data_IF_684258402154
#
_entry.id   IF_684258402154
#
_cell.length_a   1.000
_cell.length_b   1.000
_cell.length_c   1.000
_cell.angle_alpha   90.00
_cell.angle_beta   90.00
_cell.angle_gamma   90.00
#
_symmetry.space_group_name_H-M   'P 1'
#
loop_
_entity.id
_entity.type
_entity.pdbx_description
1 polymer ?
#
# COMPACT_ATOMS: atom_id res chain seq x y z
N UNK A 1 -0.71 2.62 -18.90
CA UNK A 1 0.24 2.70 -20.34
C UNK A 1 1.35 2.56 -19.66
N UNK A 2 2.49 2.40 -19.87
CA UNK A 2 4.11 2.54 -19.99
C UNK A 2 4.68 3.20 -20.25
N UNK A 3 3.76 3.94 -21.89
CA UNK A 3 4.48 5.12 -22.58
C UNK A 3 4.38 6.45 -21.64
N UNK A 4 2.92 6.24 -20.84
CA UNK A 4 2.35 7.26 -20.38
C UNK A 4 3.27 7.70 -18.80
N UNK A 5 3.24 6.70 -18.28
CA UNK A 5 4.63 6.16 -16.88
C UNK A 5 5.80 6.88 -17.16
N UNK A 6 6.14 6.32 -18.28
CA UNK A 6 7.82 6.87 -19.05
C UNK A 6 7.88 8.60 -18.87
N UNK A 7 6.91 9.10 -19.39
CA UNK A 7 6.78 10.33 -19.97
C UNK A 7 6.52 11.41 -18.33
N UNK A 8 5.82 10.62 -17.87
CA UNK A 8 5.67 11.08 -15.91
C UNK A 8 6.42 10.99 -15.60
N UNK A 9 7.72 10.18 -15.48
CA UNK A 9 8.64 10.05 -14.82
C UNK A 9 10.00 10.94 -15.73
N UNK A 10 9.93 11.27 -17.26
CA UNK A 10 11.40 12.12 -17.24
C UNK A 10 11.06 13.67 -17.01
N UNK A 11 9.54 14.08 -16.93
CA UNK A 11 9.61 14.76 -16.84
C UNK A 11 9.20 15.32 -14.98
N UNK A 12 9.45 14.27 -14.31
CA UNK A 12 9.60 14.38 -13.08
C UNK A 12 10.14 15.07 -12.26
N UNK A 13 9.67 16.44 -11.38
CA UNK A 13 11.00 17.39 -11.03
C UNK A 13 10.55 17.37 -9.57
N UNK A 14 11.00 16.36 -8.36
CA UNK A 14 10.46 16.06 -7.54
C UNK A 14 11.68 15.48 -6.48
N UNK A 15 11.41 15.97 -4.87
CA UNK A 15 12.31 15.27 -3.86
C UNK A 15 11.48 14.17 -3.17
N UNK A 16 9.84 14.43 -3.59
CA UNK A 16 9.03 13.38 -2.67
C UNK A 16 7.72 12.95 -3.93
N UNK A 17 7.89 11.63 -3.65
CA UNK A 17 6.59 10.98 -4.82
C UNK A 17 6.08 9.99 -3.57
N UNK A 18 4.30 10.31 -3.66
CA UNK A 18 3.52 10.00 -3.04
C UNK A 18 2.85 8.89 -3.15
N UNK A 19 2.93 7.71 -3.91
CA UNK A 19 2.15 6.80 -4.63
C UNK A 19 0.41 5.94 -3.69
N UNK A 20 -0.53 7.03 -3.91
CA UNK A 20 -1.15 6.68 -3.41
C UNK A 20 -2.57 5.87 -4.33
N UNK A 21 -2.17 5.45 -5.75
CA UNK A 21 -3.08 4.66 -6.49
C UNK A 21 -3.38 2.75 -6.01
N UNK A 22 -4.64 3.09 -5.76
CA UNK A 22 -5.23 1.89 -5.33
C UNK A 22 -6.68 1.38 -6.04
N UNK A 23 -6.71 0.37 -6.17
CA UNK A 23 -7.95 -0.10 -6.60
C UNK A 23 -8.55 -1.77 -5.64
N UNK A 24 -9.85 -1.01 -5.07
CA UNK A 24 -10.19 -2.47 -4.20
C UNK A 24 -11.88 -3.27 -4.63
N UNK A 25 -11.81 -4.27 -4.81
CA UNK A 25 -13.00 -4.71 -5.11
C UNK A 25 -13.69 -5.50 -3.98
N UNK A 26 -15.00 -5.78 -3.57
CA UNK A 26 -15.39 -6.18 -2.69
C UNK A 26 -16.06 -7.75 -3.10
N UNK A 27 -15.85 -8.64 -3.07
CA UNK A 27 -16.67 -9.80 -3.78
C UNK A 27 -16.45 -10.97 -2.96
N UNK A 28 -17.00 -12.14 -3.37
CA UNK A 28 -16.11 -13.07 -3.09
C UNK A 28 -15.09 -13.69 -4.30
N UNK A 29 -14.03 -14.03 -3.34
CA UNK A 29 -12.51 -14.37 -4.37
C UNK A 29 -13.26 -15.08 -5.96
N UNK A 30 -14.05 -15.96 -5.85
CA UNK A 30 -14.14 -17.03 -6.93
C UNK A 30 -15.00 -16.06 -7.63
N UNK A 31 -15.64 -14.91 -7.87
CA UNK A 31 -16.55 -14.45 -8.19
C UNK A 31 -16.07 -13.00 -8.90
N UNK A 32 -14.91 -12.72 -8.60
CA UNK A 32 -14.30 -11.50 -9.34
C UNK A 32 -14.03 -11.59 -10.28
N UNK A 33 -14.88 -11.06 -11.33
CA UNK A 33 -13.99 -11.16 -12.93
C UNK A 33 -12.82 -10.89 -13.16
N UNK A 34 -12.40 -11.75 -13.67
CA UNK A 34 -11.23 -11.51 -14.33
C UNK A 34 -10.74 -10.01 -15.20
N UNK A 35 -11.90 -9.49 -15.33
CA UNK A 35 -11.33 -8.04 -16.05
C UNK A 35 -10.54 -7.29 -14.65
N UNK A 36 -11.83 -7.24 -14.04
CA UNK A 36 -11.53 -6.18 -12.61
C UNK A 36 -10.55 -6.35 -12.01
N UNK A 37 -10.16 -8.13 -11.79
CA UNK A 37 -8.74 -8.95 -11.34
C UNK A 37 -7.60 -8.05 -11.68
N UNK A 38 -7.51 -8.04 -13.36
CA UNK A 38 -6.65 -7.50 -14.02
C UNK A 38 -6.20 -6.33 -13.75
N UNK A 39 -7.36 -5.52 -13.81
CA UNK A 39 -7.29 -3.95 -13.43
C UNK A 39 -6.87 -3.93 -12.21
N UNK A 40 -7.08 -4.61 -10.99
CA UNK A 40 -6.74 -4.96 -9.63
C UNK A 40 -4.94 -4.53 -9.31
N UNK A 41 -4.54 -5.79 -10.28
CA UNK A 41 -3.37 -5.96 -10.68
C UNK A 41 -2.45 -5.11 -11.00
N UNK A 42 -3.08 -4.26 -12.29
CA UNK A 42 -1.97 -3.51 -12.95
C UNK A 42 -2.18 -1.94 -11.86
N UNK A 43 -2.98 -1.50 -11.17
CA UNK A 43 -3.00 -0.38 -10.40
C UNK A 43 -2.22 -1.38 -9.01
N UNK A 44 -2.55 -1.80 -8.46
CA UNK A 44 -2.04 -1.84 -7.50
C UNK A 44 -0.48 -2.70 -7.09
N UNK A 45 -0.34 -3.29 -8.42
CA UNK A 45 1.34 -3.52 -8.14
C UNK A 45 1.61 -3.77 -9.44
N UNK A 46 1.73 -3.52 -10.43
CA UNK A 46 2.52 -3.66 -11.64
C UNK A 46 2.75 -2.30 -12.00
N UNK A 47 1.90 -1.11 -11.86
CA UNK A 47 2.44 0.17 -12.04
C UNK A 47 3.31 0.79 -11.51
N UNK A 48 3.03 0.14 -9.63
CA UNK A 48 4.15 0.57 -8.53
C UNK A 48 5.59 0.22 -9.11
N UNK A 49 5.31 -0.99 -9.23
CA UNK A 49 6.59 -1.47 -9.87
C UNK A 49 7.65 -1.15 -10.81
N UNK A 50 6.62 -0.48 -11.97
CA UNK A 50 7.23 0.15 -13.31
C UNK A 50 7.54 1.45 -12.91
N UNK A 51 6.85 2.18 -11.83
CA UNK A 51 7.12 3.91 -11.64
C UNK A 51 8.38 3.57 -10.52
N UNK A 52 8.55 2.45 -9.72
CA UNK A 52 10.09 1.90 -9.20
C UNK A 52 11.52 2.16 -9.81
N UNK A 53 11.01 1.02 -11.16
CA UNK A 53 11.80 0.78 -12.23
C UNK A 53 12.33 1.85 -13.02
N UNK A 54 11.78 2.73 -13.42
CA UNK A 54 11.51 4.07 -13.99
C UNK A 54 12.15 4.90 -13.43
N UNK A 55 11.93 5.37 -11.82
CA UNK A 55 13.06 6.13 -10.85
C UNK A 55 14.05 5.40 -11.41
N UNK A 56 14.58 4.48 -10.85
CA UNK A 56 15.98 3.82 -10.54
C UNK A 56 16.99 4.31 -12.21
N UNK A 57 16.41 3.74 -12.90
CA UNK A 57 16.79 3.95 -14.71
C UNK A 57 16.80 5.35 -14.39
N UNK A 58 16.40 6.27 -14.17
CA UNK A 58 16.58 7.96 -14.32
C UNK A 58 17.38 8.22 -13.44
N UNK A 59 18.16 7.84 -12.20
CA UNK A 59 18.98 7.58 -11.48
C UNK A 59 18.44 8.82 -10.67
N UNK A 60 17.35 9.47 -10.54
CA UNK A 60 17.53 10.45 -10.00
C UNK A 60 17.26 10.28 -8.12
N UNK A 61 17.82 11.66 -7.52
CA UNK A 61 17.12 11.66 -5.93
C UNK A 61 16.07 11.95 -5.85
N UNK A 62 15.26 11.08 -4.95
CA UNK A 62 14.19 11.16 -4.68
C UNK A 62 13.60 9.93 -3.55
N UNK A 63 12.65 10.74 -2.73
CA UNK A 63 11.89 9.82 -1.86
C UNK A 63 10.54 9.83 -2.52
N UNK A 64 10.00 8.18 -2.58
CA UNK A 64 9.61 7.12 -2.93
C UNK A 64 8.59 6.42 -2.08
N UNK A 65 7.10 7.43 -1.84
CA UNK A 65 6.89 6.71 -0.54
C UNK A 65 5.66 5.10 -1.62
N UNK A 66 5.78 4.25 -1.09
CA UNK A 66 4.00 2.92 -1.47
C UNK A 66 3.50 3.33 -0.48
N UNK A 67 1.97 3.55 -0.74
CA UNK A 67 1.32 2.81 0.53
C UNK A 67 0.47 1.37 0.37
N UNK A 68 1.09 0.72 1.24
CA UNK A 68 0.27 -0.95 1.61
C UNK A 68 -0.78 -0.78 2.67
N UNK A 69 -1.45 -1.75 2.80
CA UNK A 69 -2.82 -1.70 3.83
C UNK A 69 -2.46 -2.80 4.77
N UNK A 70 -3.56 -2.73 5.80
CA UNK A 70 -3.71 -3.69 6.72
C UNK A 70 -4.10 -5.35 6.17
N UNK A 71 -4.82 -5.08 5.26
CA UNK A 71 -5.58 -6.15 4.79
C UNK A 71 -4.31 -6.94 3.43
N UNK A 72 -3.04 -6.48 3.57
CA UNK A 72 -1.95 -7.36 3.39
C UNK A 72 -0.89 -8.00 4.29
N UNK A 73 -1.44 -7.70 5.69
CA UNK A 73 -0.56 -8.34 6.69
C UNK A 73 -1.63 -9.34 7.57
N UNK A 74 -3.40 -8.91 7.17
CA UNK A 74 -4.23 -9.63 7.70
C UNK A 74 -5.31 -10.11 6.43
N UNK A 75 -5.19 -11.19 5.67
CA UNK A 75 -5.85 -11.03 4.65
C UNK A 75 -7.70 -11.40 4.92
N UNK A 76 -8.44 -10.50 4.32
CA UNK A 76 -10.15 -10.62 4.75
C UNK A 76 -10.62 -11.05 3.82
N UNK A 77 -11.87 -12.23 4.23
CA UNK A 77 -12.72 -12.58 3.39
C UNK A 77 -13.42 -11.16 2.88
N UNK A 78 -13.91 -11.52 1.15
CA UNK A 78 -14.70 -10.68 -0.01
C UNK A 78 -12.89 -10.23 0.05
N UNK A 79 -12.05 -9.47 0.22
CA UNK A 79 -10.88 -8.52 -0.32
C UNK A 79 -9.97 -9.74 -0.59
N UNK A 80 -9.72 -11.33 -1.28
CA UNK A 80 -8.39 -11.66 -1.59
C UNK A 80 -7.50 -11.48 -2.33
N UNK A 81 -8.66 -10.82 -3.61
CA UNK A 81 -7.25 -10.35 -4.94
C UNK A 81 -6.31 -8.86 -4.15
N UNK A 82 -6.82 -8.12 -3.59
CA UNK A 82 -6.62 -7.06 -2.88
C UNK A 82 -5.69 -7.08 -1.96
N UNK A 83 -5.76 -8.13 -0.81
CA UNK A 83 -5.18 -8.51 0.46
C UNK A 83 -4.10 -8.88 -0.55
N UNK A 84 -3.73 -9.94 -1.55
CA UNK A 84 -3.10 -10.35 -2.07
C UNK A 84 -2.09 -9.69 -2.55
N UNK A 85 -2.27 -8.49 -3.86
CA UNK A 85 -2.26 -7.19 -4.38
C UNK A 85 -1.26 -6.49 -3.67
N UNK A 86 -2.15 -6.26 -2.55
CA UNK A 86 -0.91 -4.82 -1.60
C UNK A 86 0.21 -6.07 -0.36
N UNK A 87 -0.09 -7.33 -0.57
CA UNK A 87 1.31 -7.91 0.26
C UNK A 87 2.14 -8.37 -1.07
N UNK A 88 2.11 -8.36 -2.17
CA UNK A 88 2.80 -8.30 -3.43
C UNK A 88 3.55 -7.47 -3.33
N UNK A 89 2.83 -5.91 -3.24
CA UNK A 89 3.59 -4.29 -3.19
C UNK A 89 4.81 -4.26 -2.25
N UNK A 90 4.12 -4.75 -1.11
CA UNK A 90 4.94 -5.07 0.58
C UNK A 90 5.99 -5.53 0.14
N UNK A 91 6.00 -6.59 -0.14
CA UNK A 91 7.10 -7.38 -0.01
C UNK A 91 7.86 -7.38 -1.20
N UNK A 92 7.57 -6.84 -2.32
CA UNK A 92 8.55 -6.50 -3.26
C UNK A 92 9.31 -5.31 -2.94
N UNK A 93 8.68 -4.26 -2.10
CA UNK A 93 9.11 -2.87 -1.63
C UNK A 93 10.25 -3.37 -0.62
N UNK A 94 9.89 -4.15 0.59
CA UNK A 94 10.69 -4.56 1.50
C UNK A 94 11.92 -4.85 1.01
N UNK A 95 11.95 -5.54 -0.02
CA UNK A 95 13.26 -6.61 -0.53
C UNK A 95 13.82 -5.35 -1.46
N UNK A 96 13.12 -4.76 -2.56
CA UNK A 96 14.27 -3.81 -3.06
C UNK A 96 14.69 -2.70 -2.33
N UNK A 97 14.20 -2.24 -0.98
CA UNK A 97 14.70 -1.09 -0.32
C UNK A 97 15.87 -1.59 0.13
N UNK A 98 15.83 -3.05 0.52
CA UNK A 98 17.51 -3.71 0.66
C UNK A 98 18.63 -3.34 0.08
N UNK A 99 18.41 -3.98 -1.73
CA UNK A 99 18.89 -3.86 -3.09
C UNK A 99 19.27 -2.70 -3.14
N UNK A 100 18.49 -1.76 -2.85
CA UNK A 100 18.53 -0.12 -3.37
C UNK A 100 19.82 0.26 -2.40
N UNK A 101 19.23 0.14 -0.94
CA UNK A 101 20.72 0.25 -0.24
C UNK A 101 21.93 0.14 -0.14
N UNK A 102 22.32 -1.14 -0.32
CA UNK A 102 23.33 -1.87 -1.14
C UNK A 102 23.98 -1.17 -2.26
N UNK A 103 23.63 -0.95 -2.55
CA UNK A 103 23.98 -0.16 -4.21
C UNK A 103 24.22 1.60 -4.29
N UNK A 104 24.08 1.91 -3.07
CA UNK A 104 24.00 3.35 -2.83
C UNK A 104 23.28 4.22 -3.65
N UNK A 105 21.82 3.62 -3.88
CA UNK A 105 21.32 4.60 -5.03
C UNK A 105 20.58 5.45 -4.45
N UNK A 106 20.67 6.65 -4.85
CA UNK A 106 20.05 8.25 -4.65
C UNK A 106 18.94 8.17 -4.35
N UNK A 107 18.02 6.79 -4.36
CA UNK A 107 16.26 6.59 -4.19
C UNK A 107 16.15 5.82 -2.94
N UNK A 108 15.46 6.90 -2.26
CA UNK A 108 14.75 6.17 -1.13
C UNK A 108 13.17 5.42 -1.01
N UNK A 109 13.15 4.56 -0.68
CA UNK A 109 12.00 3.80 -0.87
C UNK A 109 11.70 3.83 0.59
N UNK A 110 9.96 4.29 0.26
CA UNK A 110 9.59 4.17 1.84
C UNK A 110 7.99 3.02 2.09
N UNK A 111 8.04 3.01 2.78
CA UNK A 111 6.53 1.67 2.45
C UNK A 111 5.60 1.51 3.85
N UNK A 112 4.71 2.24 3.74
CA UNK A 112 3.34 2.71 5.45
C UNK A 112 2.35 1.91 5.11
N UNK A 113 1.68 1.46 6.16
CA UNK A 113 0.89 0.75 6.05
C UNK A 113 -0.41 0.84 6.41
N UNK A 114 -1.33 0.97 5.71
CA UNK A 114 -2.95 1.73 6.31
C UNK A 114 -3.75 1.13 7.17
N UNK A 115 -4.42 1.22 8.12
CA UNK A 115 -5.25 1.07 8.36
C UNK A 115 -6.34 1.44 7.58
N UNK A 116 -8.17 1.28 8.63
CA UNK A 116 -8.81 1.74 7.25
C UNK A 116 -8.90 3.20 7.57
N UNK A 117 -9.05 3.64 6.23
CA UNK A 117 -9.38 5.42 6.79
C UNK A 117 -11.21 5.49 5.59
N UNK A 118 -11.04 6.86 6.02
CA UNK A 118 -12.65 7.52 5.84
C UNK A 118 -12.63 7.78 3.95
N UNK A 119 -12.21 7.13 3.13
CA UNK A 119 -12.32 7.31 1.72
C UNK A 119 -13.47 6.37 0.99
N UNK A 120 -13.64 6.52 -0.13
CA UNK A 120 -14.32 6.15 -1.21
C UNK A 120 -13.99 4.93 -1.52
N UNK A 121 -12.47 4.16 -1.11
CA UNK A 121 -12.36 2.49 -2.06
C UNK A 121 -13.35 1.46 -1.83
N UNK A 122 -13.79 1.48 -0.82
CA UNK A 122 -14.78 0.80 -0.30
C UNK A 122 -16.14 1.22 0.12
N UNK A 123 -17.21 0.45 -0.60
CA UNK A 123 -18.48 0.94 -0.41
C UNK A 123 -19.07 1.23 0.90
N UNK A 124 -19.90 2.08 1.37
CA UNK A 124 -20.57 2.38 2.24
C UNK A 124 -21.39 1.13 3.36
N UNK A 125 -21.72 0.48 2.32
CA UNK A 125 -22.23 -1.11 3.11
C UNK A 125 -21.35 -1.97 3.27
N UNK A 126 -20.40 -1.86 3.02
CA UNK A 126 -19.08 -2.90 3.60
C UNK A 126 -18.27 -2.08 5.19
N UNK A 127 -18.42 -0.86 4.98
CA UNK A 127 -17.59 0.01 6.06
C UNK A 127 -18.63 0.20 7.02
N UNK A 128 -20.03 -0.33 6.87
CA UNK A 128 -21.34 -0.38 7.69
C UNK A 128 -20.80 -1.91 8.47
N UNK A 129 -20.62 -2.73 7.70
CA UNK A 129 -21.07 -4.32 8.14
C UNK A 129 -19.45 -4.34 8.72
N UNK A 130 -18.24 -4.04 8.39
CA UNK A 130 -17.40 -3.95 9.23
C UNK A 130 -17.07 -2.77 10.49
N UNK A 131 -18.41 -2.34 11.32
CA UNK A 131 -18.70 -1.92 12.37
C UNK A 131 -18.14 -0.60 12.57
N UNK A 132 -18.65 -0.32 11.21
CA UNK A 132 -19.16 1.61 10.74
C UNK A 132 -17.37 2.04 10.83
N UNK A 133 -17.93 3.63 10.72
CA UNK A 133 -16.52 4.60 10.56
C UNK A 133 -15.81 4.47 12.28
N UNK A 134 -16.27 3.93 12.92
CA UNK A 134 -15.23 4.06 14.88
C UNK A 134 -14.68 3.54 14.46
N UNK A 135 -14.14 2.23 13.46
CA UNK A 135 -12.44 2.12 13.75
C UNK A 135 -11.90 2.58 11.97
N UNK A 136 -12.77 3.51 11.48
CA UNK A 136 -11.56 4.03 10.42
C UNK A 136 -10.83 5.41 10.88
N UNK A 137 -9.75 5.70 10.16
CA UNK A 137 -9.20 6.88 10.25
C UNK A 137 -9.69 8.13 9.67
N UNK A 138 -9.69 9.59 10.00
CA UNK A 138 -10.01 10.82 9.18
C UNK A 138 -8.81 10.37 7.97
N UNK A 139 -8.93 10.74 6.92
CA UNK A 139 -8.07 11.02 5.94
C UNK A 139 -6.94 12.09 6.10
N UNK A 140 -7.05 12.92 7.15
CA UNK A 140 -6.02 14.18 7.31
C UNK A 140 -5.26 13.97 8.56
N UNK A 141 -5.62 13.35 9.20
CA UNK A 141 -4.97 12.40 10.83
C UNK A 141 -4.21 11.60 10.21
N UNK A 142 -4.70 10.36 9.09
CA UNK A 142 -4.02 9.67 8.39
C UNK A 142 -2.21 10.71 7.05
N UNK A 143 -2.80 11.21 6.83
CA UNK A 143 -1.74 11.80 6.11
C UNK A 143 -0.93 12.63 6.72
N UNK A 144 -1.30 13.25 8.29
CA UNK A 144 -0.45 13.76 9.08
C UNK A 144 0.57 12.69 10.04
N UNK A 145 0.11 11.20 10.18
CA UNK A 145 0.94 10.86 10.58
C UNK A 145 1.47 10.63 9.63
N UNK A 146 1.67 9.88 8.19
CA UNK A 146 2.24 9.40 6.88
C UNK A 146 3.43 10.64 7.00
N UNK A 147 3.16 12.31 7.02
CA UNK A 147 4.18 13.23 6.96
C UNK A 147 5.00 13.21 7.80
N UNK A 148 4.94 12.67 9.06
CA UNK A 148 5.71 12.65 10.22
C UNK A 148 6.47 11.53 10.46
N UNK A 149 6.67 10.56 9.57
CA UNK A 149 7.38 9.44 9.26
C UNK A 149 8.28 9.47 8.37
N UNK A 150 7.54 10.14 7.37
CA UNK A 150 8.33 11.09 6.23
C UNK A 150 9.39 11.56 6.35
N UNK A 151 9.22 12.79 7.56
CA UNK A 151 10.29 13.98 7.92
C UNK A 151 11.32 13.45 8.88
N UNK A 152 10.91 12.21 9.68
CA UNK A 152 11.13 11.38 10.55
C UNK A 152 12.65 10.30 10.00
N UNK A 153 12.41 10.32 8.52
CA UNK A 153 13.19 9.12 8.22
C UNK A 153 13.37 7.21 8.21
N UNK A 154 11.77 7.46 8.14
CA UNK A 154 11.27 5.95 8.53
C UNK A 154 11.08 5.65 7.16
N UNK A 155 11.34 4.25 6.86
CA UNK A 155 11.45 3.83 5.95
C UNK A 155 9.93 2.96 5.98
N UNK A 156 10.09 2.42 7.09
CA UNK A 156 8.85 1.30 7.35
C UNK A 156 7.48 2.19 8.23
N UNK A 157 6.69 1.91 8.22
CA UNK A 157 5.46 1.85 9.75
C UNK A 157 4.03 1.50 9.26
N UNK A 158 3.85 1.20 10.54
CA UNK A 158 2.28 0.88 10.41
C UNK A 158 1.38 2.31 10.84
N UNK A 159 0.86 2.79 10.37
CA UNK A 159 -0.07 4.08 10.67
C UNK A 159 -1.14 3.49 11.38
N UNK A 160 -0.63 4.81 12.55
CA UNK A 160 -2.67 4.68 13.44
C UNK A 160 -1.54 3.80 14.95
N UNK A 161 -1.53 4.46 16.54
CA UNK A 161 -0.85 3.78 17.24
C UNK A 161 -2.17 2.23 17.35
N UNK A 162 -3.50 2.46 17.29
CA UNK A 162 -4.20 1.21 17.57
C UNK A 162 -4.19 -0.30 16.18
N UNK A 163 -3.52 0.26 15.35
CA UNK A 163 -3.26 -0.34 14.24
C UNK A 163 -1.69 -0.81 14.33
N UNK A 164 -0.36 -0.50 14.79
CA UNK A 164 0.39 -1.15 15.30
C UNK A 164 0.20 -1.83 16.27
N UNK A 165 -0.40 -1.90 17.67
CA UNK A 165 -0.49 -2.72 18.53
C UNK A 165 -1.25 -4.08 17.91
N UNK A 166 -2.56 -3.58 17.23
CA UNK A 166 -2.90 -4.90 16.21
C UNK A 166 -2.02 -5.40 15.63
N UNK A 167 -1.17 -5.05 14.65
CA UNK A 167 -0.47 -5.71 13.75
C UNK A 167 0.33 -6.83 14.79
N UNK A 168 1.08 -6.15 16.36
CA UNK A 168 1.41 -6.60 16.92
C UNK A 168 1.47 -7.82 17.63
N UNK A 169 0.20 -7.75 17.96
CA UNK A 169 -0.75 -8.40 19.07
C UNK A 169 -0.71 -9.80 17.70
N UNK A 170 -1.56 -9.32 16.50
CA UNK A 170 -1.48 -10.84 15.52
C UNK A 170 -0.63 -11.43 14.87
N UNK A 171 0.96 -10.90 15.05
CA UNK A 171 2.00 -11.66 14.88
C UNK A 171 2.28 -12.36 15.94
N UNK A 172 1.62 -12.70 17.09
CA UNK A 172 1.40 -13.86 18.24
C UNK A 172 0.00 -14.85 17.93
N UNK A 173 -0.21 -14.85 17.18
CA UNK A 173 -1.34 -15.29 16.95
C UNK A 173 -1.66 -16.21 15.46
N UNK A 174 -1.82 -17.39 15.80
CA UNK A 174 -1.98 -18.49 14.07
C UNK A 174 -2.63 -18.18 13.03
N UNK A 175 -2.26 -17.69 11.91
CA UNK A 175 -3.14 -16.59 10.87
C UNK A 175 -3.90 -17.43 10.45
N UNK A 176 -4.67 -18.65 10.81
CA UNK A 176 -5.68 -19.08 10.83
C UNK A 176 -7.02 -18.50 11.48
N UNK A 177 -6.91 -17.82 12.99
CA UNK A 177 -7.22 -17.74 13.74
C UNK A 177 -7.76 -16.13 13.56
N UNK A 178 -7.05 -15.25 12.84
CA UNK A 178 -6.93 -13.76 12.55
C UNK A 178 -7.91 -13.83 11.58
N UNK A 179 -7.67 -15.20 10.12
CA UNK A 179 -9.04 -14.79 8.81
C UNK A 179 -10.56 -14.82 9.77
N UNK A 180 -10.42 -16.04 10.50
CA UNK A 180 -11.93 -16.18 11.09
C UNK A 180 -12.72 -14.93 12.14
N UNK A 181 -11.94 -13.70 12.31
CA UNK A 181 -12.26 -12.90 13.10
C UNK A 181 -12.99 -11.80 12.58
#
# INVERSE_FOLDING_TARGET
DQVALEAFVENLDADLLVNCAGLAYFSLGCDLDSASEQDLWKVNYHAPVQLIKQLVKKNQKIQLVQLSSLAALFPHPYLAAYSASKDALQTYTLALQEELRQSDSPIQLGLYILGPVQTAIFPAKLVEALGGGSLQMKPEKAAQQLIRFIEGDTSYAVIGLRYRLLVWLGRLLPQRWIIRL
#
